data_IF_134644321889
#
_entry.id   IF_134644321889
#
_cell.length_a   1.000
_cell.length_b   1.000
_cell.length_c   1.000
_cell.angle_alpha   90.00
_cell.angle_beta   90.00
_cell.angle_gamma   90.00
#
_symmetry.space_group_name_H-M   'P 1'
#
loop_
_entity.id
_entity.type
_entity.pdbx_description
1 polymer ?
#
# COMPACT_ATOMS: atom_id res chain seq x y z
N UNK A 1 11.53 -13.68 33.64
CA UNK A 1 9.84 -12.76 33.72
C UNK A 1 8.95 -12.31 34.19
N UNK A 2 8.86 -10.91 34.68
CA UNK A 2 7.49 -10.50 35.80
C UNK A 2 6.29 -10.40 35.31
N UNK A 3 5.00 -10.31 35.48
CA UNK A 3 3.54 -9.98 35.36
C UNK A 3 3.22 -8.94 36.22
N UNK A 4 3.00 -8.26 34.93
CA UNK A 4 2.12 -7.09 35.12
C UNK A 4 0.47 -6.96 34.56
N UNK A 5 -0.55 -6.17 34.78
CA UNK A 5 -1.64 -5.62 34.45
C UNK A 5 -1.31 -4.65 33.78
N UNK A 6 -2.17 -4.53 32.73
CA UNK A 6 -1.64 -3.54 31.84
C UNK A 6 -1.87 -2.14 32.14
N UNK A 7 -2.88 -1.46 33.12
CA UNK A 7 -2.39 -0.43 34.15
C UNK A 7 -1.54 -0.32 34.97
N UNK A 8 -0.61 -1.16 35.19
CA UNK A 8 0.53 -0.69 35.69
C UNK A 8 1.57 -0.87 34.80
N UNK A 9 1.56 -1.41 33.54
CA UNK A 9 2.56 -0.96 32.34
C UNK A 9 2.67 0.29 31.79
N UNK A 10 1.17 0.74 31.91
CA UNK A 10 0.83 2.27 30.90
C UNK A 10 -0.16 2.96 31.21
N UNK A 11 -0.28 3.89 31.30
CA UNK A 11 -1.45 5.21 31.46
C UNK A 11 -2.29 5.33 29.59
N UNK A 12 -3.33 5.70 30.03
CA UNK A 12 -4.17 6.12 29.08
C UNK A 12 -4.73 7.55 28.98
N UNK A 13 -3.94 8.32 28.43
CA UNK A 13 -4.18 9.99 28.37
C UNK A 13 -5.60 9.97 27.68
N UNK A 14 -6.47 10.19 28.33
CA UNK A 14 -8.11 11.10 28.39
C UNK A 14 -7.76 12.33 27.92
N UNK A 15 -6.64 13.33 27.76
CA UNK A 15 -7.03 14.76 27.75
C UNK A 15 -7.60 14.94 25.79
N UNK A 16 -8.33 16.06 25.90
CA UNK A 16 -9.07 16.19 24.78
C UNK A 16 -9.15 17.57 24.73
N UNK A 17 -9.01 17.81 23.50
CA UNK A 17 -9.42 19.56 22.91
C UNK A 17 -10.25 19.43 21.69
N UNK A 18 -11.05 20.53 21.47
CA UNK A 18 -11.89 20.77 20.65
C UNK A 18 -11.01 21.58 19.18
N UNK A 19 -10.65 20.92 18.41
CA UNK A 19 -9.77 20.91 16.92
C UNK A 19 -9.94 22.67 16.43
N UNK A 20 -9.18 23.01 16.38
CA UNK A 20 -9.31 24.45 15.56
C UNK A 20 -8.92 24.60 14.45
N UNK A 21 -8.52 25.32 13.31
CA UNK A 21 -8.18 25.86 12.08
C UNK A 21 -6.54 25.63 12.30
N UNK A 22 -5.57 25.65 13.11
CA UNK A 22 -4.37 25.56 13.96
C UNK A 22 -3.84 24.44 14.17
N UNK A 23 -4.81 23.37 14.26
CA UNK A 23 -4.67 22.23 14.34
C UNK A 23 -4.63 21.03 13.08
N UNK A 24 -5.06 21.57 12.05
CA UNK A 24 -5.45 20.88 10.76
C UNK A 24 -3.61 20.13 10.49
N UNK A 25 -2.96 21.10 10.56
CA UNK A 25 -1.81 20.80 9.82
C UNK A 25 -1.06 19.74 11.43
N UNK A 26 -0.88 19.74 12.44
CA UNK A 26 -1.08 18.93 13.63
C UNK A 26 -1.98 17.95 13.82
N UNK A 27 -2.44 16.67 13.00
CA UNK A 27 -3.98 16.13 13.73
C UNK A 27 -3.49 14.79 13.02
N UNK A 28 -3.38 13.68 13.41
CA UNK A 28 -2.81 11.99 13.44
C UNK A 28 -4.44 11.42 13.20
N UNK A 29 -4.84 10.80 12.20
CA UNK A 29 -5.68 10.64 12.06
C UNK A 29 -5.54 8.68 11.80
N UNK A 30 -6.66 7.80 12.05
CA UNK A 30 -6.35 6.48 12.05
C UNK A 30 -5.91 6.10 10.77
N UNK A 31 -5.90 6.40 9.67
CA UNK A 31 -5.76 6.50 8.08
C UNK A 31 -4.24 7.18 8.00
N UNK A 32 -3.98 7.59 9.06
CA UNK A 32 -2.00 8.02 8.87
C UNK A 32 -1.52 7.14 9.38
N UNK A 33 -1.86 6.06 10.47
CA UNK A 33 -0.93 5.10 11.14
C UNK A 33 -1.47 4.07 10.10
N UNK A 34 -0.03 3.70 9.77
CA UNK A 34 0.30 2.05 8.65
C UNK A 34 0.74 0.92 9.52
N UNK A 35 0.07 -0.33 9.45
CA UNK A 35 -0.16 -1.34 10.02
C UNK A 35 1.74 -1.70 9.77
N UNK A 36 2.73 -2.33 10.69
CA UNK A 36 3.81 -2.62 10.76
C UNK A 36 4.71 -1.51 10.84
N UNK A 37 4.83 -0.65 11.02
CA UNK A 37 5.46 0.46 11.13
C UNK A 37 5.31 1.83 12.40
N UNK A 38 6.15 1.88 13.04
CA UNK A 38 5.70 2.83 14.63
C UNK A 38 6.11 4.35 13.82
N UNK A 39 6.79 4.59 12.88
CA UNK A 39 6.97 5.54 12.09
C UNK A 39 5.61 6.30 11.90
N UNK A 40 5.24 7.16 12.01
CA UNK A 40 3.96 8.37 10.86
C UNK A 40 4.49 9.01 10.33
N UNK A 41 4.23 9.11 8.88
CA UNK A 41 5.08 9.65 7.88
C UNK A 41 4.21 10.61 7.24
N UNK A 42 2.89 10.45 7.64
CA UNK A 42 1.48 11.20 6.98
C UNK A 42 0.44 11.91 8.04
N UNK A 43 0.46 12.88 7.67
CA UNK A 43 -0.48 13.79 9.00
C UNK A 43 -0.99 14.84 8.45
N UNK A 44 -2.24 15.57 9.26
CA UNK A 44 -2.82 16.45 8.51
C UNK A 44 -4.62 16.48 8.25
N UNK A 45 -5.27 17.35 8.02
CA UNK A 45 -6.83 16.94 7.54
C UNK A 45 -6.65 18.47 6.22
N UNK A 46 -7.81 18.15 5.37
CA UNK A 46 -8.23 18.76 4.34
C UNK A 46 -8.71 19.71 5.47
N UNK A 47 -9.54 19.87 5.88
CA UNK A 47 -10.80 20.46 6.61
C UNK A 47 -10.82 19.96 8.25
N UNK A 48 -11.08 21.23 9.00
CA UNK A 48 -10.87 21.00 10.39
C UNK A 48 -11.48 19.60 10.92
N UNK A 49 -10.82 18.96 11.46
CA UNK A 49 -11.62 17.75 12.01
C UNK A 49 -12.90 18.01 13.35
N UNK A 50 -13.81 17.31 13.02
CA UNK A 50 -14.96 17.34 13.55
C UNK A 50 -14.86 16.86 15.18
N UNK A 51 -15.66 17.73 16.48
CA UNK A 51 -16.22 16.60 17.52
C UNK A 51 -14.43 16.92 18.24
N UNK A 52 -14.58 16.20 19.34
CA UNK A 52 -13.68 16.35 20.28
C UNK A 52 -12.03 15.70 20.02
N UNK A 53 -10.84 15.72 19.75
CA UNK A 53 -9.65 15.16 19.72
C UNK A 53 -8.86 14.92 21.16
N UNK A 54 -8.32 13.91 20.85
CA UNK A 54 -7.37 13.17 22.41
C UNK A 54 -5.81 14.05 21.54
N UNK A 55 -5.37 14.64 22.85
CA UNK A 55 -4.33 15.55 22.76
C UNK A 55 -2.81 14.74 22.98
N UNK A 56 -2.41 14.74 21.92
CA UNK A 56 -1.03 13.83 21.85
C UNK A 56 0.31 14.67 22.00
N UNK A 57 1.61 13.86 22.59
CA UNK A 57 2.79 15.00 22.96
C UNK A 57 3.55 14.11 21.95
N UNK A 58 4.80 14.61 21.55
CA UNK A 58 5.87 14.05 21.00
C UNK A 58 6.42 13.05 21.73
N UNK A 59 6.20 11.44 20.97
CA UNK A 59 6.43 10.20 21.62
C UNK A 59 5.63 9.59 22.27
N UNK A 60 4.21 10.17 22.73
CA UNK A 60 3.31 9.48 22.68
C UNK A 60 3.17 8.04 21.95
N UNK A 61 2.77 7.11 22.81
CA UNK A 61 1.94 5.89 21.35
C UNK A 61 0.79 6.04 20.79
N UNK A 62 0.47 6.00 20.09
CA UNK A 62 -0.93 6.03 19.37
C UNK A 62 -1.52 4.45 19.24
N UNK A 63 -2.38 4.35 19.50
CA UNK A 63 -3.49 2.78 19.37
C UNK A 63 -4.27 3.15 18.55
N UNK A 64 -4.45 2.26 17.42
CA UNK A 64 -5.85 2.43 16.75
C UNK A 64 -6.48 1.28 17.17
N UNK A 65 -7.60 1.57 18.76
CA UNK A 65 -8.20 1.19 19.00
C UNK A 65 -9.68 0.41 18.67
N UNK A 66 -10.07 1.35 17.55
CA UNK A 66 -11.11 1.22 16.82
C UNK A 66 -10.77 0.21 15.10
N UNK A 67 -11.15 -1.08 15.37
CA UNK A 67 -10.97 -1.60 14.41
C UNK A 67 -9.48 -2.65 14.63
N UNK A 68 -9.18 -2.95 15.61
CA UNK A 68 -7.55 -3.29 16.66
C UNK A 68 -7.07 -4.39 15.51
N UNK A 69 -8.18 -5.42 15.01
CA UNK A 69 -7.49 -6.42 13.68
C UNK A 69 -6.57 -5.59 12.99
N UNK A 70 -6.61 -4.40 12.22
CA UNK A 70 -5.76 -3.54 11.32
C UNK A 70 -4.50 -3.33 12.40
N UNK A 71 -4.37 -3.70 13.36
CA UNK A 71 -2.76 -3.95 13.93
C UNK A 71 -2.06 -2.32 14.02
N UNK A 72 -2.88 -1.57 13.77
CA UNK A 72 -2.65 -0.08 14.17
C UNK A 72 -1.41 1.19 15.28
N UNK A 73 -0.43 0.63 15.26
CA UNK A 73 0.28 1.45 16.26
C UNK A 73 1.30 2.48 15.73
N UNK A 74 1.75 3.65 16.45
CA UNK A 74 2.34 4.77 15.85
C UNK A 74 3.16 5.53 17.10
N UNK A 75 4.45 6.25 16.96
CA UNK A 75 4.66 7.37 17.64
C UNK A 75 4.47 8.68 16.91
N UNK A 76 3.59 9.50 18.30
CA UNK A 76 3.81 10.74 18.26
C UNK A 76 4.68 11.80 17.42
N UNK A 77 4.58 11.89 16.34
CA UNK A 77 5.68 12.95 15.83
C UNK A 77 6.30 14.27 15.92
N UNK A 78 5.24 14.67 16.50
CA UNK A 78 5.27 15.93 17.54
C UNK A 78 3.68 16.23 18.58
N UNK A 79 3.85 17.30 18.98
CA UNK A 79 2.31 17.70 20.07
C UNK A 79 1.31 18.25 19.16
N UNK A 80 0.28 17.25 19.25
CA UNK A 80 -0.74 17.63 18.14
C UNK A 80 -2.42 16.96 19.16
N UNK A 81 -2.96 16.84 17.98
CA UNK A 81 -4.34 16.05 18.39
C UNK A 81 -4.30 14.92 17.32
N UNK A 82 -5.04 13.60 18.02
CA UNK A 82 -5.10 12.57 17.75
C UNK A 82 -6.53 11.96 17.41
N UNK A 83 -6.70 11.04 16.44
CA UNK A 83 -8.29 10.63 16.33
C UNK A 83 -8.98 10.16 17.65
N UNK A 84 -10.16 10.36 18.05
CA UNK A 84 -11.06 10.01 19.29
C UNK A 84 -11.54 8.51 18.68
N UNK A 85 -11.17 7.92 18.08
CA UNK A 85 -11.12 6.49 17.94
C UNK A 85 -10.07 5.94 17.52
N UNK A 86 -8.71 6.19 19.05
CA UNK A 86 -7.39 5.62 19.50
C UNK A 86 -7.38 5.63 20.64
N UNK A 87 -6.13 5.67 21.23
CA UNK A 87 -5.88 5.77 22.49
C UNK A 87 -4.29 6.08 22.02
N UNK A 88 -3.99 7.03 23.30
CA UNK A 88 -2.77 7.79 23.65
C UNK A 88 -2.24 6.90 24.80
N UNK A 89 -0.91 6.26 24.68
CA UNK A 89 -0.84 5.45 25.48
C UNK A 89 0.72 5.81 25.97
N UNK A 90 1.14 6.09 27.26
CA UNK A 90 2.31 6.52 27.69
C UNK A 90 2.73 5.38 28.73
N UNK A 91 4.18 5.24 28.38
CA UNK A 91 4.50 3.87 29.48
C UNK A 91 4.69 4.45 30.86
N UNK A 92 4.62 3.79 31.93
CA UNK A 92 5.43 3.81 33.44
C UNK A 92 6.49 3.21 33.35
N UNK A 93 7.31 3.94 33.36
CA UNK A 93 8.93 3.90 33.41
C UNK A 93 9.81 3.20 34.90
N UNK A 94 8.62 2.99 35.25
CA UNK A 94 9.28 2.35 37.40
C UNK A 94 8.92 1.06 36.63
N UNK A 95 8.10 0.26 35.44
CA UNK A 95 7.59 -0.79 35.17
C UNK A 95 8.47 -1.52 33.97
N UNK A 96 7.80 -0.46 33.17
CA UNK A 96 8.68 -0.68 31.42
C UNK A 96 9.36 0.24 30.64
N UNK A 97 10.50 -0.12 30.24
CA UNK A 97 11.33 0.68 29.45
C UNK A 97 10.72 1.53 28.42
N UNK A 98 11.23 2.99 28.34
CA UNK A 98 10.30 3.74 27.77
C UNK A 98 10.87 3.43 26.24
N UNK A 99 12.17 2.85 25.97
CA UNK A 99 12.40 2.80 24.26
C UNK A 99 11.89 1.56 24.35
N UNK A 100 11.21 0.35 24.76
CA UNK A 100 11.28 -0.82 25.09
C UNK A 100 9.43 -0.71 24.90
N UNK A 101 8.52 0.10 25.01
CA UNK A 101 7.07 -0.09 24.97
C UNK A 101 6.45 0.12 23.66
N UNK A 102 6.84 1.13 22.92
CA UNK A 102 6.22 1.43 21.59
C UNK A 102 6.57 -0.59 20.84
N UNK A 103 7.86 -1.13 20.92
CA UNK A 103 7.86 -2.28 20.10
C UNK A 103 7.02 -3.73 21.16
N UNK A 104 6.92 -3.37 22.17
CA UNK A 104 5.75 -4.13 23.39
C UNK A 104 4.21 -3.57 22.74
N UNK A 105 3.65 -2.56 22.84
CA UNK A 105 2.52 -2.22 21.95
C UNK A 105 1.94 -2.50 20.63
N UNK A 106 2.86 -2.84 19.71
CA UNK A 106 3.12 -3.41 18.35
C UNK A 106 3.54 -4.93 18.38
N UNK A 107 3.72 -5.40 19.23
CA UNK A 107 3.69 -6.63 19.22
C UNK A 107 2.88 -7.53 19.06
N UNK A 108 2.62 -9.04 18.33
CA UNK A 108 1.74 -9.90 18.47
C UNK A 108 0.91 -9.92 19.75
N UNK A 109 1.96 -10.01 21.04
CA UNK A 109 1.32 -10.44 22.36
C UNK A 109 0.73 -9.31 23.14
N UNK A 110 0.49 -8.05 22.63
CA UNK A 110 -0.37 -7.18 23.31
C UNK A 110 -1.49 -7.17 22.03
N UNK A 111 -1.48 -6.91 20.60
CA UNK A 111 -2.10 -6.85 19.41
C UNK A 111 -3.19 -7.86 19.69
N UNK A 112 -3.00 -9.46 19.98
CA UNK A 112 -3.58 -10.37 19.74
C UNK A 112 -4.43 -10.25 20.84
N UNK A 113 -4.50 -9.80 21.99
CA UNK A 113 -4.86 -9.76 22.69
C UNK A 113 -5.92 -8.56 23.16
N UNK A 114 -5.49 -7.37 22.13
CA UNK A 114 -6.56 -6.02 21.99
C UNK A 114 -7.54 -6.48 21.21
N UNK A 115 -7.01 -7.20 20.45
CA UNK A 115 -8.70 -7.97 19.57
C UNK A 115 -9.10 -8.99 19.79
N UNK A 116 -8.79 -9.98 20.76
CA UNK A 116 -9.58 -10.55 21.48
C UNK A 116 -10.62 -9.90 22.27
N UNK A 117 -10.19 -9.10 23.15
CA UNK A 117 -11.38 -8.01 24.14
C UNK A 117 -11.98 -7.06 23.14
N UNK A 118 -12.01 -7.00 21.72
CA UNK A 118 -12.53 -5.78 21.24
C UNK A 118 -14.07 -6.06 21.01
N UNK A 119 -14.76 -5.25 21.44
CA UNK A 119 -16.01 -5.71 21.37
C UNK A 119 -17.05 -4.86 19.83
N UNK A 120 -18.13 -5.44 19.21
CA UNK A 120 -18.88 -4.29 18.37
C UNK A 120 -18.55 -5.63 16.69
N UNK A 121 -19.84 -5.87 16.21
CA UNK A 121 -19.35 -6.74 14.93
C UNK A 121 -18.75 -6.04 13.29
N UNK A 122 -19.71 -4.39 13.52
CA UNK A 122 -19.02 -4.39 12.39
C UNK A 122 -17.65 -3.65 12.70
N UNK A 123 -17.22 -2.51 13.70
CA UNK A 123 -16.35 -2.00 14.14
C UNK A 123 -15.30 -2.52 15.46
N UNK A 124 -14.91 -3.49 15.63
CA UNK A 124 -14.79 -3.59 17.14
C UNK A 124 -13.49 -2.74 17.45
N UNK A 125 -14.08 -2.76 18.70
CA UNK A 125 -13.44 -1.53 19.43
C UNK A 125 -12.74 -2.02 20.87
N UNK A 126 -10.86 -1.97 20.78
CA UNK A 126 -10.88 -2.53 22.19
C UNK A 126 -10.60 -0.71 23.69
N UNK A 127 -11.47 -1.31 24.28
CA UNK A 127 -11.89 -0.48 24.92
C UNK A 127 -10.45 -0.44 26.32
N UNK A 128 -10.17 0.52 26.66
CA UNK A 128 -9.05 0.82 28.29
C UNK A 128 -10.13 -0.08 29.11
N UNK A 129 -11.05 0.33 29.65
CA UNK A 129 -11.45 -0.43 31.13
C UNK A 129 -11.43 -2.32 30.58
N UNK A 130 -11.20 -2.94 29.52
CA UNK A 130 -10.95 -4.30 29.05
C UNK A 130 -9.55 -4.20 29.28
N UNK A 131 -8.92 -3.65 28.57
CA UNK A 131 -7.49 -3.65 28.08
C UNK A 131 -6.59 -3.55 29.89
N UNK A 132 -6.97 -2.66 30.68
CA UNK A 132 -6.39 -2.50 31.76
C UNK A 132 -5.97 -3.71 32.74
N UNK A 133 -7.19 -4.19 32.57
CA UNK A 133 -6.98 -5.83 33.30
C UNK A 133 -5.92 -6.96 32.88
N UNK A 134 -5.89 -6.79 31.29
CA UNK A 134 -5.04 -7.85 31.17
C UNK A 134 -3.59 -7.67 31.64
N UNK A 135 -2.99 -8.90 31.95
CA UNK A 135 -1.79 -9.40 32.12
C UNK A 135 -1.21 -9.97 31.23
N UNK A 136 0.41 -9.12 31.16
CA UNK A 136 1.60 -9.33 30.51
C UNK A 136 3.01 -9.99 31.28
N UNK A 137 3.55 -10.49 30.60
CA UNK A 137 5.05 -10.85 30.68
C UNK A 137 6.06 -10.26 30.53
N UNK A 138 6.87 -9.17 31.38
CA UNK A 138 7.95 -8.40 30.96
C UNK A 138 9.22 -8.73 31.07
N UNK A 139 9.83 -8.95 30.14
CA UNK A 139 11.19 -9.27 30.13
C UNK A 139 12.00 -8.31 31.44
N UNK A 140 13.05 -8.80 32.40
CA UNK A 140 13.92 -7.62 33.19
C UNK A 140 14.44 -6.54 32.38
N UNK A 141 14.56 -5.33 32.93
CA UNK A 141 14.83 -3.83 32.96
C UNK A 141 16.05 -4.26 31.79
N UNK A 142 17.20 -5.01 32.00
CA UNK A 142 18.18 -5.09 31.14
C UNK A 142 17.93 -5.80 29.73
N UNK A 143 16.94 -6.54 30.25
CA UNK A 143 16.41 -7.37 28.84
C UNK A 143 15.58 -6.39 27.77
N UNK A 144 14.90 -5.70 28.59
CA UNK A 144 13.83 -4.77 28.14
C UNK A 144 15.17 -3.72 26.95
N UNK A 145 15.69 -3.29 27.91
CA UNK A 145 16.90 -2.23 26.92
C UNK A 145 17.48 -2.90 26.13
N UNK A 146 17.81 -4.25 26.38
CA UNK A 146 18.93 -4.62 24.82
C UNK A 146 18.03 -4.82 23.75
N UNK A 147 16.52 -5.58 23.98
CA UNK A 147 15.32 -5.75 22.94
C UNK A 147 15.44 -4.37 22.25
N UNK A 148 15.08 -2.97 22.82
CA UNK A 148 14.80 -1.94 22.53
C UNK A 148 15.72 -1.45 21.49
N UNK A 149 17.27 -1.66 22.14
CA UNK A 149 18.34 -1.21 21.08
C UNK A 149 18.21 -2.14 19.61
N UNK A 150 17.74 -3.27 19.76
CA UNK A 150 18.06 -4.05 18.51
C UNK A 150 16.65 -3.83 17.58
N UNK A 151 15.51 -3.60 18.29
CA UNK A 151 14.39 -3.40 17.71
C UNK A 151 14.46 -2.08 17.22
N UNK A 152 14.96 -0.90 17.77
CA UNK A 152 15.39 0.39 17.25
C UNK A 152 16.08 0.30 16.07
N UNK A 153 17.39 -0.48 16.21
CA UNK A 153 17.94 -0.29 14.88
C UNK A 153 17.38 -1.18 13.90
N UNK A 154 16.35 -2.16 13.84
CA UNK A 154 15.64 -3.21 12.63
C UNK A 154 14.88 -2.03 12.48
N UNK A 155 14.10 -1.30 13.47
CA UNK A 155 12.95 -0.27 12.39
C UNK A 155 13.78 0.64 11.45
N UNK A 156 14.87 1.12 12.13
CA UNK A 156 15.58 2.49 11.28
C UNK A 156 15.68 1.75 10.02
N UNK A 157 16.20 0.43 10.11
CA UNK A 157 17.31 0.03 8.60
C UNK A 157 15.94 -0.48 7.42
N UNK A 158 14.65 -0.59 8.10
CA UNK A 158 13.66 -0.71 7.80
C UNK A 158 12.96 0.52 6.88
N UNK A 159 12.96 1.85 7.52
CA UNK A 159 12.79 2.69 7.38
C UNK A 159 13.84 2.96 6.19
N UNK A 160 15.39 3.21 6.40
CA UNK A 160 15.90 3.23 5.28
C UNK A 160 15.98 2.47 3.86
N UNK A 161 15.55 1.42 4.23
CA UNK A 161 15.06 0.56 2.86
C UNK A 161 13.73 1.18 2.25
N UNK A 162 12.87 1.55 2.52
CA UNK A 162 11.72 1.95 2.02
C UNK A 162 11.83 2.97 1.42
N UNK A 163 12.39 3.71 2.16
CA UNK A 163 12.96 5.71 1.66
C UNK A 163 14.05 5.07 0.40
N UNK A 164 14.99 3.88 0.70
CA UNK A 164 15.73 3.60 -0.91
C UNK A 164 14.66 3.09 -1.75
N UNK A 165 13.83 2.44 -1.65
CA UNK A 165 12.81 1.74 -2.72
C UNK A 165 12.23 2.92 -3.12
N UNK A 166 11.57 3.97 -2.49
CA UNK A 166 10.89 5.16 -3.44
C UNK A 166 12.00 6.13 -4.44
N UNK A 167 13.12 6.35 -3.58
CA UNK A 167 14.33 7.60 -4.00
C UNK A 167 14.34 6.12 -5.45
N UNK A 168 14.34 4.61 -5.75
CA UNK A 168 14.85 4.32 -6.75
C UNK A 168 13.54 4.57 -7.97
N UNK A 169 12.61 4.83 -7.32
CA UNK A 169 11.12 5.09 -8.18
C UNK A 169 11.18 6.21 -8.70
N UNK A 170 11.61 7.13 -8.33
CA UNK A 170 11.26 8.82 -8.28
C UNK A 170 12.80 9.01 -9.50
N UNK A 171 13.68 7.88 -9.14
CA UNK A 171 14.56 8.36 -10.29
C UNK A 171 14.87 7.89 -11.32
N UNK A 172 13.85 6.43 -11.58
CA UNK A 172 13.16 6.08 -12.82
C UNK A 172 12.34 7.18 -13.67
N UNK A 173 11.38 7.76 -12.40
CA UNK A 173 10.38 8.70 -13.05
C UNK A 173 10.86 10.11 -13.84
N UNK A 174 12.00 10.44 -12.65
CA UNK A 174 12.74 11.50 -13.35
C UNK A 174 13.26 11.57 -14.38
N UNK A 175 14.24 10.09 -14.80
CA UNK A 175 14.67 9.92 -16.44
C UNK A 175 13.63 9.96 -17.28
N UNK A 176 12.29 9.59 -17.40
CA UNK A 176 11.47 9.28 -18.11
C UNK A 176 10.66 10.57 -18.39
N UNK A 177 10.89 11.61 -17.28
CA UNK A 177 10.38 12.98 -17.59
C UNK A 177 10.92 13.66 -17.77
N UNK A 178 12.78 13.64 -17.70
CA UNK A 178 13.38 14.79 -18.53
C UNK A 178 13.89 14.27 -19.91
N UNK A 179 13.70 12.89 -20.46
CA UNK A 179 13.77 12.20 -21.88
C UNK A 179 12.55 12.85 -22.64
N UNK A 180 11.25 12.87 -21.76
CA UNK A 180 10.06 13.34 -22.56
C UNK A 180 10.69 14.72 -23.18
N UNK A 181 10.56 15.55 -21.89
CA UNK A 181 10.89 17.20 -21.96
C UNK A 181 11.99 18.03 -23.18
N UNK A 182 12.75 16.40 -23.34
CA UNK A 182 13.85 17.05 -23.99
C UNK A 182 14.06 16.55 -25.03
N UNK A 183 12.73 15.74 -25.44
CA UNK A 183 12.75 15.32 -27.19
C UNK A 183 12.09 16.30 -27.59
N UNK A 184 12.85 16.34 -29.00
CA UNK A 184 11.97 17.21 -30.14
C UNK A 184 11.09 16.83 -30.55
N UNK A 185 9.92 17.63 -30.01
CA UNK A 185 8.29 17.22 -31.03
C UNK A 185 8.30 15.93 -30.99
N UNK A 186 8.12 14.85 -29.46
CA UNK A 186 7.47 13.65 -29.37
C UNK A 186 6.21 13.25 -29.89
N UNK A 187 6.24 12.39 -30.65
CA UNK A 187 4.58 11.96 -31.23
C UNK A 187 4.04 11.69 -29.95
N UNK A 188 2.75 12.06 -29.81
CA UNK A 188 1.48 11.67 -28.89
C UNK A 188 0.98 10.35 -29.78
N UNK A 189 0.91 9.16 -29.23
CA UNK A 189 -0.23 8.43 -29.92
C UNK A 189 -0.82 7.65 -28.19
N UNK A 190 -2.25 7.44 -28.99
CA UNK A 190 -3.50 6.62 -28.23
C UNK A 190 -2.81 5.80 -28.07
N UNK A 191 -3.49 5.61 -26.59
CA UNK A 191 -2.65 3.88 -25.80
C UNK A 191 -3.14 3.01 -26.95
N UNK A 192 -4.93 3.03 -27.92
CA UNK A 192 -5.72 1.96 -28.05
C UNK A 192 -4.83 1.84 -29.26
N UNK A 193 -4.03 2.66 -30.19
CA UNK A 193 -3.07 2.71 -31.32
C UNK A 193 -1.85 2.24 -30.90
N UNK A 194 -1.59 1.72 -29.98
CA UNK A 194 -0.14 0.99 -29.30
C UNK A 194 -0.37 -0.40 -29.30
N UNK A 195 -1.21 -1.16 -29.06
CA UNK A 195 -1.89 -2.38 -28.98
C UNK A 195 -1.95 -3.47 -30.38
N UNK A 196 -1.48 -4.94 -30.89
CA UNK A 196 -1.88 -5.74 -31.70
C UNK A 196 -2.58 -5.56 -31.85
N UNK A 197 -2.79 -5.82 -33.23
CA UNK A 197 -4.13 -6.01 -34.13
C UNK A 197 -4.95 -7.41 -33.61
N UNK A 198 -5.96 -7.24 -33.39
CA UNK A 198 -6.97 -8.34 -33.19
C UNK A 198 -6.80 -8.20 -31.67
N UNK A 199 -6.18 -7.54 -31.01
CA UNK A 199 -5.79 -7.71 -29.30
C UNK A 199 -6.40 -6.25 -28.78
N UNK A 200 -7.46 -5.65 -28.39
CA UNK A 200 -7.99 -4.58 -28.36
C UNK A 200 -8.08 -4.45 -26.82
N UNK A 201 -7.53 -2.97 -26.17
CA UNK A 201 -7.31 -3.24 -24.85
C UNK A 201 -9.10 -3.59 -24.32
N UNK A 202 -8.86 -4.83 -23.52
CA UNK A 202 -10.25 -5.11 -22.81
C UNK A 202 -9.95 -5.17 -21.32
N UNK A 203 -11.08 -5.41 -20.24
CA UNK A 203 -10.94 -5.99 -19.10
C UNK A 203 -11.33 -7.57 -18.97
N UNK A 204 -11.09 -8.05 -17.82
CA UNK A 204 -11.49 -9.59 -18.13
C UNK A 204 -13.13 -9.62 -17.45
N UNK A 205 -13.33 -11.08 -16.90
CA UNK A 205 -14.59 -11.56 -16.19
C UNK A 205 -15.04 -10.76 -15.21
N UNK A 206 -16.24 -10.05 -14.95
CA UNK A 206 -17.43 -9.42 -14.24
C UNK A 206 -17.76 -10.25 -12.92
N UNK A 207 -18.12 -11.35 -13.38
CA UNK A 207 -18.53 -12.30 -12.36
C UNK A 207 -17.83 -13.89 -12.28
N UNK A 208 -16.48 -13.88 -11.51
CA UNK A 208 -15.56 -15.09 -12.10
C UNK A 208 -16.32 -16.45 -11.17
N UNK A 209 -17.44 -16.08 -9.87
CA UNK A 209 -17.69 -17.18 -9.66
C UNK A 209 -17.17 -17.47 -8.16
N UNK A 210 -17.25 -18.52 -7.63
CA UNK A 210 -16.52 -19.17 -6.40
C UNK A 210 -15.38 -20.21 -7.28
N UNK A 211 -14.08 -20.08 -6.25
CA UNK A 211 -13.09 -21.18 -6.83
C UNK A 211 -13.24 -22.55 -7.15
N UNK A 212 -12.63 -22.95 -8.36
CA UNK A 212 -13.22 -24.01 -9.05
C UNK A 212 -11.48 -25.13 -9.29
N UNK A 213 -11.34 -26.23 -8.59
CA UNK A 213 -10.22 -26.90 -8.49
C UNK A 213 -10.15 -27.39 -9.46
N UNK A 214 -8.62 -27.03 -10.51
CA UNK A 214 -8.92 -27.79 -11.80
C UNK A 214 -8.93 -26.31 -12.79
N UNK A 215 -9.29 -25.19 -12.68
CA UNK A 215 -10.59 -24.01 -13.16
C UNK A 215 -9.20 -23.16 -13.90
N UNK A 216 -9.67 -22.11 -14.37
CA UNK A 216 -8.45 -21.05 -14.99
C UNK A 216 -8.05 -20.16 -14.37
N UNK A 217 -6.85 -20.04 -14.06
CA UNK A 217 -6.31 -18.66 -13.45
C UNK A 217 -7.23 -17.23 -13.21
N UNK A 218 -7.45 -16.78 -12.49
CA UNK A 218 -8.04 -15.42 -12.84
C UNK A 218 -7.24 -14.10 -11.82
N UNK A 219 -6.83 -13.45 -12.32
CA UNK A 219 -5.21 -12.53 -11.99
C UNK A 219 -6.74 -11.01 -11.46
N UNK A 220 -6.57 -10.99 -10.30
CA UNK A 220 -7.18 -9.67 -9.11
C UNK A 220 -6.62 -8.72 -9.01
N UNK A 221 -6.68 -7.30 -8.90
CA UNK A 221 -5.68 -5.98 -8.75
C UNK A 221 -4.82 -6.00 -7.47
N UNK A 222 -5.74 -6.98 -6.25
CA UNK A 222 -5.10 -7.51 -5.19
C UNK A 222 -3.45 -8.58 -5.50
N UNK A 223 -3.43 -8.91 -6.77
CA UNK A 223 -2.82 -10.06 -6.75
C UNK A 223 -1.52 -9.46 -7.47
N UNK A 224 -0.96 -8.54 -7.89
CA UNK A 224 -0.10 -7.92 -8.43
C UNK A 224 0.67 -5.97 -7.52
N UNK A 225 0.33 -6.16 -6.33
CA UNK A 225 0.66 -4.89 -5.77
C UNK A 225 1.84 -3.95 -6.16
N UNK A 226 2.82 -4.62 -6.33
CA UNK A 226 4.14 -4.46 -6.38
C UNK A 226 4.58 -4.51 -7.76
N UNK A 227 3.52 -4.80 -8.58
CA UNK A 227 4.30 -4.50 -10.04
C UNK A 227 5.02 -6.18 -10.61
N UNK A 228 4.75 -7.07 -9.55
CA UNK A 228 4.71 -8.44 -9.84
C UNK A 228 3.21 -9.16 -9.50
N UNK A 229 3.40 -10.28 -10.36
CA UNK A 229 1.60 -10.88 -10.04
C UNK A 229 2.64 -12.02 -9.28
N UNK A 230 1.70 -11.74 -8.08
CA UNK A 230 1.85 -13.33 -6.92
C UNK A 230 0.99 -14.39 -7.33
N UNK A 231 1.27 -16.07 -7.38
CA UNK A 231 0.62 -16.72 -7.97
C UNK A 231 0.18 -18.00 -6.64
N UNK A 232 1.09 -17.10 -5.35
CA UNK A 232 0.00 -18.02 -4.30
C UNK A 232 -1.50 -18.01 -4.04
N UNK A 233 -2.18 -17.13 -4.38
CA UNK A 233 -3.53 -17.25 -3.72
C UNK A 233 -4.14 -16.73 -5.01
N UNK A 234 -4.48 -17.30 -6.39
CA UNK A 234 -4.90 -16.75 -7.25
C UNK A 234 -6.65 -17.51 -7.22
N UNK A 235 -7.44 -16.40 -7.82
CA UNK A 235 -8.93 -17.46 -7.75
C UNK A 235 -9.01 -17.94 -9.02
N UNK A 236 -9.68 -19.16 -9.19
CA UNK A 236 -10.02 -20.04 -10.38
C UNK A 236 -11.28 -19.70 -10.99
N UNK A 237 -11.65 -19.48 -11.97
CA UNK A 237 -12.61 -19.44 -12.46
C UNK A 237 -13.36 -21.44 -13.30
N UNK A 238 -14.50 -21.19 -13.58
CA UNK A 238 -14.76 -22.57 -14.43
C UNK A 238 -14.39 -22.34 -15.95
N UNK A 239 -13.91 -23.49 -16.81
CA UNK A 239 -13.98 -23.03 -18.38
C UNK A 239 -15.20 -22.54 -18.44
N UNK A 240 -16.43 -22.90 -18.14
CA UNK A 240 -17.44 -22.03 -18.65
C UNK A 240 -17.84 -20.84 -18.38
N UNK A 241 -17.46 -20.05 -17.81
CA UNK A 241 -17.45 -18.87 -17.32
C UNK A 241 -16.50 -18.36 -18.28
N UNK A 242 -15.08 -18.78 -18.16
CA UNK A 242 -13.89 -18.36 -18.98
C UNK A 242 -14.51 -17.98 -20.34
N UNK A 243 -14.88 -19.44 -21.04
CA UNK A 243 -15.19 -19.00 -22.28
C UNK A 243 -15.29 -18.25 -23.13
N UNK A 244 -16.75 -17.60 -22.23
CA UNK A 244 -17.42 -16.45 -22.76
C UNK A 244 -16.65 -14.73 -22.58
N UNK A 245 -15.12 -15.06 -22.12
CA UNK A 245 -14.35 -14.23 -21.46
C UNK A 245 -12.93 -14.08 -22.74
N UNK A 246 -12.95 -15.00 -23.47
CA UNK A 246 -11.69 -15.56 -24.03
C UNK A 246 -11.03 -14.43 -24.97
N UNK A 247 -11.73 -13.43 -25.59
CA UNK A 247 -10.79 -12.27 -25.91
C UNK A 247 -9.97 -11.88 -24.61
N UNK A 248 -10.68 -12.17 -23.56
CA UNK A 248 -9.49 -11.76 -22.42
C UNK A 248 -8.26 -12.47 -21.84
N UNK A 249 -8.33 -13.47 -22.96
CA UNK A 249 -7.02 -14.45 -22.67
C UNK A 249 -5.67 -14.03 -22.47
N UNK A 250 -4.72 -13.87 -21.43
CA UNK A 250 -3.46 -13.15 -20.98
C UNK A 250 -2.48 -14.43 -21.82
N UNK A 251 -1.90 -13.44 -22.59
CA UNK A 251 -0.30 -14.17 -23.08
C UNK A 251 1.22 -13.42 -22.54
N UNK A 252 2.12 -14.12 -22.42
CA UNK A 252 3.35 -14.20 -22.46
C UNK A 252 3.63 -12.12 -22.31
N UNK A 253 4.06 -11.25 -21.56
CA UNK A 253 4.23 -10.27 -22.31
C UNK A 253 2.99 -8.88 -22.25
N UNK A 254 1.65 -9.76 -22.16
CA UNK A 254 0.74 -8.87 -21.77
C UNK A 254 0.93 -7.62 -20.87
N UNK A 255 0.36 -6.41 -20.95
CA UNK A 255 0.89 -5.67 -19.63
C UNK A 255 -0.56 -5.37 -19.46
N UNK A 256 -0.45 -5.78 -17.65
CA UNK A 256 -2.30 -5.33 -16.69
C UNK A 256 -1.92 -4.01 -16.41
N UNK A 257 -3.13 -3.60 -16.57
CA UNK A 257 -3.22 -1.81 -16.34
C UNK A 257 -4.35 -1.58 -15.27
N UNK A 258 -4.46 -1.96 -13.86
CA UNK A 258 -5.70 -1.82 -12.98
C UNK A 258 -6.57 -0.35 -13.06
N UNK A 259 -7.74 -0.70 -13.47
CA UNK A 259 -8.72 0.50 -14.06
C UNK A 259 -9.63 0.91 -12.74
N UNK A 260 -10.18 -0.27 -12.01
CA UNK A 260 -10.78 0.03 -10.61
C UNK A 260 -9.93 -0.14 -9.03
N UNK A 261 -10.53 0.55 -8.49
CA UNK A 261 -9.52 0.05 -6.91
C UNK A 261 -8.22 1.01 -7.07
N UNK A 262 -7.23 0.40 -6.48
CA UNK A 262 -6.28 0.86 -6.62
C UNK A 262 -5.87 0.90 -8.33
N UNK A 263 -6.26 2.29 -9.18
CA UNK A 263 -6.03 2.54 -10.07
C UNK A 263 -4.54 2.91 -10.62
N UNK A 264 -3.96 2.41 -11.98
CA UNK A 264 -2.75 2.27 -12.75
C UNK A 264 -1.65 1.55 -12.03
N UNK A 265 -2.21 0.69 -10.93
CA UNK A 265 -1.29 -0.37 -10.81
C UNK A 265 -0.98 -1.42 -12.37
N UNK A 266 0.39 -2.24 -12.17
CA UNK A 266 0.70 -2.35 -13.42
C UNK A 266 1.64 -3.81 -13.63
N UNK A 267 1.83 -4.92 -14.08
CA UNK A 267 2.39 -5.94 -14.16
C UNK A 267 2.40 -6.60 -15.64
N UNK A 268 3.62 -6.97 -15.87
CA UNK A 268 3.32 -8.15 -16.51
C UNK A 268 3.21 -9.65 -16.19
N UNK A 269 2.39 -9.97 -17.56
CA UNK A 269 1.96 -11.47 -17.30
C UNK A 269 3.28 -12.41 -17.55
N UNK A 270 3.52 -13.42 -16.56
CA UNK A 270 4.96 -14.51 -17.06
C UNK A 270 4.24 -15.72 -18.03
N UNK A 271 5.24 -16.10 -17.89
CA UNK A 271 4.99 -17.58 -18.82
C UNK A 271 4.30 -18.29 -18.57
N UNK A 272 4.44 -18.70 -17.28
CA UNK A 272 3.36 -19.26 -16.07
C UNK A 272 2.10 -18.81 -15.83
N UNK A 273 1.69 -17.91 -16.65
CA UNK A 273 0.26 -17.50 -16.40
C UNK A 273 -0.55 -17.81 -17.87
N UNK A 274 0.28 -17.91 -19.16
CA UNK A 274 -0.81 -17.72 -20.05
C UNK A 274 -1.43 -18.21 -20.10
N UNK A 275 -2.63 -18.14 -21.05
CA UNK A 275 -4.08 -18.63 -20.89
C UNK A 275 -5.08 -18.66 -19.64
N UNK A 276 -4.40 -17.71 -18.54
CA UNK A 276 -5.40 -17.33 -17.68
C UNK A 276 -6.26 -16.49 -18.38
N UNK A 277 -6.94 -15.40 -17.68
CA UNK A 277 -7.60 -14.87 -17.68
C UNK A 277 -7.54 -13.16 -16.03
N UNK A 278 -8.68 -12.31 -16.51
CA UNK A 278 -7.93 -11.13 -15.05
C UNK A 278 -9.93 -10.47 -14.88
N UNK A 279 -10.39 -10.10 -13.69
CA UNK A 279 -11.16 -9.17 -13.73
C UNK A 279 -11.50 -8.15 -14.50
N UNK A 280 -12.95 -7.90 -14.13
CA UNK A 280 -13.58 -6.67 -14.81
C UNK A 280 -12.59 -5.28 -13.86
N UNK A 281 -12.02 -5.16 -13.06
CA UNK A 281 -11.09 -4.05 -12.24
C UNK A 281 -9.49 -3.94 -13.17
N UNK A 282 -9.47 -5.10 -14.59
CA UNK A 282 -7.94 -4.89 -14.64
C UNK A 282 -8.32 -4.47 -16.14
N UNK A 283 -7.48 -4.11 -16.68
CA UNK A 283 -7.31 -3.91 -18.41
C UNK A 283 -6.05 -4.65 -19.07
N UNK A 284 -6.37 -5.48 -19.59
CA UNK A 284 -5.05 -6.14 -20.68
C UNK A 284 -4.57 -5.23 -21.81
N UNK A 285 -3.58 -4.76 -21.73
CA UNK A 285 -2.51 -4.16 -23.19
C UNK A 285 -1.56 -4.77 -23.99
N UNK A 286 -1.79 -5.16 -24.80
CA UNK A 286 -0.94 -6.30 -25.52
C UNK A 286 -0.48 -5.43 -26.52
N UNK A 287 0.66 -4.75 -26.42
CA UNK A 287 1.53 -4.03 -26.94
C UNK A 287 2.12 -4.80 -28.30
N UNK A 288 2.37 -4.00 -28.83
CA UNK A 288 2.92 -4.01 -30.57
C UNK A 288 4.49 -4.76 -30.26
N UNK A 289 5.13 -5.37 -31.28
CA UNK A 289 6.18 -5.70 -31.28
C UNK A 289 7.38 -4.38 -31.12
N UNK A 290 7.08 -3.53 -31.70
CA UNK A 290 8.26 -2.58 -32.35
C UNK A 290 8.33 -1.35 -30.92
N UNK A 291 7.37 -1.85 -30.09
CA UNK A 291 7.43 -1.06 -28.54
C UNK A 291 8.49 -1.93 -27.64
N UNK A 292 8.77 -0.64 -27.19
CA UNK A 292 9.51 -1.46 -25.68
C UNK A 292 8.84 -1.43 -24.25
N UNK A 293 8.32 -2.52 -23.87
CA UNK A 293 7.17 -2.50 -22.78
C UNK A 293 7.47 -2.13 -21.47
N UNK A 294 8.77 -2.03 -21.20
CA UNK A 294 9.18 -1.53 -19.62
C UNK A 294 8.94 0.40 -20.24
N UNK A 295 9.51 0.68 -21.31
CA UNK A 295 9.06 2.17 -22.00
C UNK A 295 7.62 2.78 -21.80
N UNK A 296 6.76 1.93 -22.20
CA UNK A 296 5.34 2.11 -22.32
C UNK A 296 5.12 1.98 -20.48
N UNK A 297 5.25 0.97 -19.50
CA UNK A 297 5.54 0.88 -18.09
C UNK A 297 6.01 2.07 -17.77
N UNK A 298 6.74 2.69 -18.01
CA UNK A 298 7.49 3.98 -17.36
C UNK A 298 6.74 5.01 -17.62
N UNK A 299 6.26 5.15 -19.14
CA UNK A 299 5.48 6.29 -19.46
C UNK A 299 3.98 6.30 -18.98
N UNK A 300 3.42 5.24 -18.20
CA UNK A 300 2.08 5.23 -17.74
C UNK A 300 2.25 5.23 -16.20
N UNK A 301 3.72 5.48 -16.39
CA UNK A 301 3.90 6.48 -14.35
C UNK A 301 4.27 7.87 -14.52
N UNK A 302 4.48 8.46 -15.69
CA UNK A 302 4.40 9.64 -15.50
C UNK A 302 3.55 10.88 -14.88
N UNK A 303 3.75 11.80 -14.80
CA UNK A 303 2.94 12.93 -13.80
C UNK A 303 2.20 13.49 -14.01
N UNK A 304 2.14 13.72 -15.66
CA UNK A 304 0.98 14.01 -16.02
C UNK A 304 -0.23 13.11 -17.27
N UNK A 305 0.09 11.35 -16.71
CA UNK A 305 -0.59 10.56 -16.67
C UNK A 305 -1.31 10.18 -15.90
N UNK A 306 -0.66 10.19 -14.06
CA UNK A 306 -1.16 10.26 -13.16
C UNK A 306 -2.13 11.60 -12.61
N UNK A 307 -1.62 12.57 -13.00
CA UNK A 307 -2.78 13.66 -13.49
C UNK A 307 -4.12 13.39 -14.00
N UNK A 308 -3.78 13.14 -15.37
CA UNK A 308 -5.15 12.44 -16.03
C UNK A 308 -5.95 11.25 -15.87
N UNK A 309 -5.46 10.31 -15.12
CA UNK A 309 -6.07 9.54 -13.88
C UNK A 309 -6.92 9.94 -13.06
N UNK A 310 -6.49 11.17 -12.56
CA UNK A 310 -7.05 11.47 -11.29
C UNK A 310 -8.15 12.16 -11.69
N UNK A 311 -8.08 13.04 -12.84
CA UNK A 311 -8.93 13.71 -13.33
C UNK A 311 -10.15 12.52 -13.97
N UNK A 312 -10.29 11.67 -14.59
CA UNK A 312 -11.01 10.33 -15.66
C UNK A 312 -11.12 9.57 -14.41
N UNK A 313 -11.19 9.72 -12.86
CA UNK A 313 -11.57 8.53 -12.00
C UNK A 313 -13.28 9.12 -11.84
N UNK A 314 -13.93 8.47 -11.92
CA UNK A 314 -15.33 8.12 -11.91
C UNK A 314 -15.85 7.28 -10.71
N UNK A 315 -17.29 7.39 -9.84
CA UNK A 315 -17.88 6.89 -8.92
C UNK A 315 -17.52 7.01 -7.59
N UNK A 316 -18.66 6.85 -7.10
CA UNK A 316 -18.29 7.41 -5.23
C UNK A 316 -18.39 6.39 -4.43
N UNK A 317 -18.87 5.13 -4.76
CA UNK A 317 -18.39 3.63 -4.18
C UNK A 317 -17.33 3.25 -4.41
N UNK A 318 -17.48 2.61 -5.80
CA UNK A 318 -15.95 1.79 -6.57
C UNK A 318 -15.67 3.29 -7.58
N UNK A 319 -14.10 3.66 -7.15
CA UNK A 319 -13.46 4.28 -7.93
C UNK A 319 -13.12 3.86 -9.50
N UNK A 320 -12.97 4.62 -10.64
CA UNK A 320 -12.06 3.86 -11.88
C UNK A 320 -11.98 4.41 -12.77
N UNK A 321 -11.70 4.15 -13.97
CA UNK A 321 -11.12 4.46 -15.26
C UNK A 321 -12.18 4.24 -16.24
N UNK A 322 -12.41 5.06 -17.14
CA UNK A 322 -13.77 4.17 -17.63
C UNK A 322 -12.71 3.35 -18.91
N UNK A 323 -12.77 2.73 -19.28
CA UNK A 323 -11.67 1.82 -20.75
C UNK A 323 -11.89 2.57 -21.70
N UNK A 324 -13.13 3.25 -21.91
CA UNK A 324 -12.78 4.21 -23.27
C UNK A 324 -12.06 5.62 -23.35
N UNK A 325 -11.81 5.87 -22.37
CA UNK A 325 -11.19 7.32 -21.52
C UNK A 325 -9.71 6.63 -21.80
N UNK A 326 -9.27 5.44 -21.08
CA UNK A 326 -8.11 4.75 -21.26
C UNK A 326 -7.33 4.41 -22.43
N UNK A 327 -8.22 4.23 -23.13
CA UNK A 327 -7.79 3.88 -25.05
C UNK A 327 -7.82 4.91 -25.47
N UNK A 328 -8.27 6.30 -25.33
CA UNK A 328 -8.17 7.43 -25.70
C UNK A 328 -7.10 8.03 -25.04
N UNK A 329 -6.62 7.68 -24.19
CA UNK A 329 -4.99 8.55 -23.36
C UNK A 329 -3.77 8.62 -24.79
N UNK A 330 -3.53 9.50 -24.43
CA UNK A 330 -2.39 9.96 -25.42
C UNK A 330 -1.18 9.67 -24.83
N UNK A 331 0.24 8.88 -25.09
CA UNK A 331 1.17 8.95 -24.40
C UNK A 331 2.33 9.23 -25.35
N UNK A 332 3.34 9.87 -25.19
CA UNK A 332 4.44 10.21 -25.69
C UNK A 332 5.51 9.08 -26.29
N UNK A 333 5.48 9.12 -27.23
CA UNK A 333 6.29 7.64 -28.12
C UNK A 333 7.94 8.20 -28.68
N UNK A 334 9.12 8.04 -28.07
CA UNK A 334 10.11 8.13 -28.34
C UNK A 334 10.30 7.25 -28.96
N UNK A 335 11.60 7.63 -29.73
CA UNK A 335 12.87 7.14 -30.73
C UNK A 335 12.92 5.24 -30.47
N UNK A 336 13.04 4.56 -30.88
CA UNK A 336 13.42 2.78 -30.77
C UNK A 336 14.39 2.76 -29.85
N UNK A 337 15.60 3.38 -30.40
CA UNK A 337 16.77 3.79 -29.45
C UNK A 337 16.64 4.15 -28.19
N UNK A 338 15.83 5.16 -27.75
CA UNK A 338 15.61 5.57 -26.28
C UNK A 338 14.72 5.02 -26.02
N UNK A 339 13.53 4.43 -26.21
CA UNK A 339 12.68 3.62 -25.82
C UNK A 339 13.64 2.53 -24.83
N UNK A 340 14.27 1.84 -26.03
CA UNK A 340 15.26 0.54 -25.58
C UNK A 340 16.35 1.04 -24.03
N UNK A 341 16.67 2.36 -24.71
CA UNK A 341 17.57 3.02 -23.27
C UNK A 341 16.71 2.75 -21.81
N UNK A 342 15.90 3.82 -22.05
CA UNK A 342 14.80 4.08 -21.00
C UNK A 342 14.36 2.56 -20.40
N UNK A 343 13.83 1.34 -21.24
CA UNK A 343 13.27 0.09 -21.07
C UNK A 343 14.76 -0.68 -20.05
N UNK A 344 15.28 -0.60 -20.40
CA UNK A 344 16.85 -1.45 -19.89
C UNK A 344 16.94 -0.43 -18.43
N UNK A 345 17.61 0.76 -18.41
CA UNK A 345 17.54 1.87 -16.89
C UNK A 345 16.07 1.54 -15.78
N UNK A 346 14.99 1.31 -16.43
CA UNK A 346 14.11 1.09 -15.73
C UNK A 346 14.04 -0.54 -14.95
N UNK A 347 14.38 -1.59 -15.75
CA UNK A 347 14.61 -2.80 -15.41
C UNK A 347 16.01 -3.13 -14.34
N UNK A 348 17.02 -2.23 -14.89
CA UNK A 348 18.23 -2.60 -14.53
C UNK A 348 18.01 -2.01 -12.89
N UNK A 349 16.81 -1.06 -12.50
CA UNK A 349 16.58 -0.64 -10.89
C UNK A 349 15.32 -1.77 -10.56
N UNK A 350 15.11 -2.07 -11.32
CA UNK A 350 13.80 -2.76 -10.86
C UNK A 350 14.16 -4.27 -10.24
N UNK A 351 15.14 -4.46 -11.05
CA UNK A 351 16.04 -5.85 -10.55
C UNK A 351 17.12 -5.58 -9.16
N UNK A 352 16.77 -4.09 -9.08
CA UNK A 352 18.19 -3.62 -7.67
C UNK A 352 16.62 -3.76 -6.86
N UNK A 353 15.77 -3.27 -6.78
CA UNK A 353 14.53 -3.12 -5.99
C UNK A 353 14.37 -4.42 -5.65
N UNK A 354 14.10 -5.17 -6.47
CA UNK A 354 13.60 -6.76 -5.93
C UNK A 354 14.95 -7.49 -5.55
N UNK A 355 16.13 -7.38 -5.31
CA UNK A 355 17.63 -7.74 -4.34
C UNK A 355 17.23 -6.94 -2.75
N UNK A 356 16.82 -5.49 -2.73
CA UNK A 356 16.82 -5.15 -1.27
C UNK A 356 15.02 -5.47 -1.15
N UNK A 357 14.17 -5.75 -1.69
CA UNK A 357 12.57 -6.30 -1.64
C UNK A 357 12.84 -7.75 -0.59
N UNK A 358 13.90 -8.40 -1.21
CA UNK A 358 14.45 -9.53 -0.24
C UNK A 358 14.58 -9.88 0.76
N UNK A 359 15.79 -8.65 0.74
CA UNK A 359 16.63 -8.01 2.35
C UNK A 359 15.91 -7.82 3.46
N UNK A 360 14.81 -6.78 2.49
CA UNK A 360 13.44 -5.99 3.46
C UNK A 360 12.11 -7.23 4.20
N UNK A 361 12.52 -7.77 2.87
CA UNK A 361 10.97 -9.27 3.57
C UNK A 361 11.05 -9.87 4.79
N UNK A 362 12.66 -10.39 4.99
CA UNK A 362 13.34 -10.87 6.05
C UNK A 362 13.54 -9.81 7.23
N UNK A 363 13.12 -9.13 7.47
CA UNK A 363 12.99 -7.85 9.01
C UNK A 363 11.53 -7.85 8.84
#
# INVERSE_FOLDING_TARGET
MTRYRFDQIAENSTAKKKPEESDRNRYVGLEHLDPGTLEVTRWGAEVTPKGDKLLMKKGDILFGRRRAYQKKVGIAPFDGIFSAHGMVLRPKADVVDPMFFPFFISSDIFLDEAIRVSVGSLSPTANWKDLRTLEFDLPSPGKQRELAGILSEAESLKGHYRKLLTTCDDVVKSQFVDAVQSAHNPSFVRLDDLVREGRPITYGIVKPGGNVEGGIPIIKVKDYPNGTIDESDLLYASPAIEEKYARSRLKQGDLLFSIRGSVGRMAFVPESLVGANLTQDTARLSLREELDPEYIRGVLRLPEVDHWIRHHIKGVAVQGVNLRDLRNLEIPILSEDKQAELGRFATSVDKSKFKLGICGGML
#
